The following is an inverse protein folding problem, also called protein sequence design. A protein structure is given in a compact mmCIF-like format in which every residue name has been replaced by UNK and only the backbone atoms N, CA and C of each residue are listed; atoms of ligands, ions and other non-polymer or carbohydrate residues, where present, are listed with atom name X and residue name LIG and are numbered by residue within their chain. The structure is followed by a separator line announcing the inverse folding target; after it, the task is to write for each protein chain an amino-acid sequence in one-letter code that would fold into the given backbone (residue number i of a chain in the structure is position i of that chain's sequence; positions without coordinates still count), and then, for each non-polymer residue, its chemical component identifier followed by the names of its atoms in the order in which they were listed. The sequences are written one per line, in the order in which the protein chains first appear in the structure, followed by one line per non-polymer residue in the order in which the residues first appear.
data_IF_071652139961
#
_entry.id   IF_071652139961
#
_cell.length_a   1.000
_cell.length_b   1.000
_cell.length_c   1.000
_cell.angle_alpha   90.00
_cell.angle_beta   90.00
_cell.angle_gamma   90.00
#
_symmetry.space_group_name_H-M   'P 1'
#
loop_
_entity.id
_entity.type
_entity.pdbx_description
1 polymer ?
#
# COMPACT_ATOMS: atom_id res chain seq x y z
N UNK A 1 -24.10 -20.02 2.55
CA UNK A 1 -24.11 -18.74 2.59
C UNK A 1 -23.59 -17.71 3.88
N UNK A 2 -22.20 -18.33 3.43
CA UNK A 2 -21.48 -17.11 4.50
C UNK A 2 -20.73 -15.65 4.50
N UNK A 3 -20.96 -14.75 5.22
CA UNK A 3 -20.90 -13.72 4.72
C UNK A 3 -19.94 -13.47 5.41
N UNK A 4 -18.50 -13.32 5.47
CA UNK A 4 -17.47 -13.07 6.07
C UNK A 4 -17.65 -11.50 6.19
N UNK A 5 -18.02 -10.61 6.76
CA UNK A 5 -17.45 -9.30 7.76
C UNK A 5 -16.15 -9.04 6.99
N UNK A 6 -15.77 -8.09 6.51
CA UNK A 6 -14.26 -7.68 6.84
C UNK A 6 -14.06 -7.19 8.72
N UNK A 7 -13.03 -7.85 9.10
CA UNK A 7 -12.39 -7.27 10.12
C UNK A 7 -11.97 -6.10 10.02
N UNK A 8 -13.08 -4.83 10.09
CA UNK A 8 -12.17 -3.18 10.66
C UNK A 8 -11.55 -3.31 11.42
N UNK A 9 -9.92 -3.28 11.58
CA UNK A 9 -9.28 -2.97 12.40
C UNK A 9 -9.28 -1.42 12.45
N UNK A 10 -10.48 -1.34 13.47
CA UNK A 10 -10.36 0.28 13.97
C UNK A 10 -10.11 -0.14 15.24
N UNK A 11 -8.63 0.25 14.90
CA UNK A 11 -7.55 -0.01 16.27
C UNK A 11 -8.27 1.10 17.02
N UNK A 12 -9.40 1.50 17.84
CA UNK A 12 -9.22 2.48 19.13
C UNK A 12 -7.84 3.17 19.50
N UNK A 13 -8.09 4.21 19.38
CA UNK A 13 -6.56 4.52 19.94
C UNK A 13 -6.48 4.35 21.36
N UNK A 14 -6.06 3.09 21.75
CA UNK A 14 -5.90 2.52 23.28
C UNK A 14 -4.90 3.44 24.18
N UNK A 15 -5.73 4.71 24.86
CA UNK A 15 -5.24 5.69 25.57
C UNK A 15 -4.94 5.44 26.91
N UNK A 16 -3.94 5.91 27.32
CA UNK A 16 -4.16 5.73 29.53
C UNK A 16 -5.46 5.94 29.84
N UNK A 17 -6.38 6.42 29.47
CA UNK A 17 -7.45 6.82 30.27
C UNK A 17 -8.45 5.85 29.52
N UNK A 18 -8.45 4.82 28.21
CA UNK A 18 -9.37 4.20 28.46
C UNK A 18 -9.66 3.12 28.86
N UNK A 19 -8.54 2.75 29.30
CA UNK A 19 -7.80 1.48 30.53
C UNK A 19 -8.44 1.97 31.93
N UNK A 20 -8.19 3.15 32.14
CA UNK A 20 -8.51 3.49 33.53
C UNK A 20 -10.11 3.99 33.68
N UNK A 21 -11.20 3.97 32.97
CA UNK A 21 -12.46 3.80 32.35
C UNK A 21 -12.86 2.29 31.96
N UNK A 22 -11.98 1.45 32.32
CA UNK A 22 -12.73 -0.02 32.41
C UNK A 22 -12.48 -0.35 33.76
N UNK A 23 -11.62 -0.23 34.88
CA UNK A 23 -11.65 -0.43 36.20
C UNK A 23 -12.74 -0.01 37.08
N UNK A 24 -13.00 -1.03 37.83
CA UNK A 24 -14.36 -0.62 38.48
C UNK A 24 -13.97 0.49 39.06
N UNK A 25 -15.27 1.14 39.06
CA UNK A 25 -15.14 3.04 39.54
C UNK A 25 -14.83 3.11 40.31
N UNK A 26 -15.56 2.07 42.14
CA UNK A 26 -15.13 2.15 43.57
C UNK A 26 -13.13 1.82 43.58
N UNK A 27 -12.58 1.12 42.52
CA UNK A 27 -11.43 0.80 42.66
C UNK A 27 -10.98 2.09 42.19
N UNK A 28 -11.00 2.00 41.17
CA UNK A 28 -10.60 3.48 40.62
C UNK A 28 -10.37 4.94 41.35
N UNK A 29 -11.64 5.07 42.47
CA UNK A 29 -12.10 6.32 43.47
C UNK A 29 -10.65 5.81 44.85
N UNK A 30 -10.64 4.54 45.23
CA UNK A 30 -9.82 3.88 46.46
C UNK A 30 -8.26 4.35 46.22
N UNK A 31 -8.15 4.63 44.84
CA UNK A 31 -6.82 4.88 44.19
C UNK A 31 -5.90 6.82 44.97
N UNK A 32 -5.27 5.95 45.54
CA UNK A 32 -4.47 7.59 45.73
C UNK A 32 -3.70 7.92 44.69
N UNK A 33 -3.62 9.37 44.85
CA UNK A 33 -2.81 10.46 43.91
C UNK A 33 -1.91 9.41 43.39
N UNK A 34 -0.75 9.06 44.09
CA UNK A 34 1.14 8.49 43.98
C UNK A 34 0.36 6.90 43.42
N UNK A 35 -0.45 6.65 44.15
CA UNK A 35 -0.90 4.95 43.67
C UNK A 35 -1.43 4.94 41.45
N UNK A 36 -2.25 5.98 41.32
CA UNK A 36 -2.96 6.60 40.28
C UNK A 36 -1.77 6.89 39.31
N UNK A 37 -0.75 7.78 39.66
CA UNK A 37 0.38 8.09 39.05
C UNK A 37 1.52 6.81 38.54
N UNK A 38 1.50 6.12 39.33
CA UNK A 38 1.98 5.16 39.28
C UNK A 38 1.89 3.77 38.16
N UNK A 39 0.40 3.78 38.00
CA UNK A 39 -0.41 3.09 37.36
C UNK A 39 -0.31 3.34 35.78
N UNK A 40 -0.87 5.04 35.87
CA UNK A 40 -0.36 5.83 34.36
C UNK A 40 1.22 5.48 33.95
N UNK A 41 1.95 5.86 35.22
CA UNK A 41 3.46 5.53 34.42
C UNK A 41 3.43 4.34 33.84
N UNK A 42 3.29 2.65 34.72
CA UNK A 42 3.64 2.09 33.59
C UNK A 42 2.47 1.64 32.61
N UNK A 43 1.56 2.24 32.28
CA UNK A 43 0.58 2.35 31.42
C UNK A 43 1.05 2.87 30.40
N UNK A 44 1.65 4.08 30.36
CA UNK A 44 2.82 4.69 28.97
C UNK A 44 3.91 4.35 29.15
N UNK A 45 4.67 3.20 29.66
CA UNK A 45 5.71 2.30 29.06
C UNK A 45 5.19 0.81 28.47
N UNK A 46 4.00 0.07 29.05
CA UNK A 46 3.30 -0.57 29.03
C UNK A 46 2.59 -0.56 26.98
N UNK A 47 2.12 0.00 27.26
CA UNK A 47 1.06 0.80 25.81
C UNK A 47 2.28 1.38 24.12
N UNK A 48 1.49 0.03 23.29
CA UNK A 48 2.21 0.63 22.19
C UNK A 48 2.16 1.74 21.73
N UNK A 49 2.85 2.40 21.46
CA UNK A 49 3.42 4.03 20.93
C UNK A 49 2.36 3.77 19.85
N UNK A 50 1.59 4.77 19.43
CA UNK A 50 1.03 5.17 18.29
C UNK A 50 1.87 4.56 17.09
N UNK A 51 1.33 4.08 15.90
CA UNK A 51 2.16 3.40 14.79
C UNK A 51 2.20 4.98 13.92
N UNK A 52 3.46 5.37 13.45
CA UNK A 52 3.32 6.62 12.69
C UNK A 52 2.33 5.87 11.44
N UNK A 53 1.97 6.95 10.82
CA UNK A 53 0.80 6.87 9.72
C UNK A 53 1.40 6.10 8.38
N UNK A 54 1.19 4.81 8.46
CA UNK A 54 1.57 3.76 7.02
C UNK A 54 0.67 4.37 6.06
N UNK A 55 0.56 4.92 5.03
CA UNK A 55 0.41 5.07 3.79
C UNK A 55 -0.40 4.12 3.66
N UNK A 56 -1.47 3.46 2.92
CA UNK A 56 -1.79 2.27 2.74
C UNK A 56 -2.81 2.55 1.88
N UNK A 57 -2.30 1.80 0.47
CA UNK A 57 -3.26 2.04 -0.68
C UNK A 57 -3.83 1.04 -1.35
N UNK A 58 -4.69 0.70 -1.59
CA UNK A 58 -5.91 -0.63 -1.67
C UNK A 58 -6.02 -0.32 -3.07
N UNK A 59 -5.79 -1.09 -4.26
CA UNK A 59 -6.25 -0.86 -5.44
C UNK A 59 -6.72 -2.08 -5.61
N UNK A 60 -8.01 -2.29 -6.22
CA UNK A 60 -8.73 -3.25 -7.32
C UNK A 60 -8.61 -3.57 -8.55
N UNK A 61 -8.11 -3.93 -9.36
CA UNK A 61 -8.03 -3.78 -10.86
C UNK A 61 -8.73 -4.32 -11.13
N UNK A 62 -9.65 -4.44 -11.92
CA UNK A 62 -10.67 -5.29 -12.83
C UNK A 62 -9.95 -5.41 -14.28
N UNK A 63 -9.87 -6.27 -14.48
CA UNK A 63 -9.55 -6.38 -15.92
C UNK A 63 -10.74 -7.23 -16.48
N UNK A 64 -10.56 -7.66 -18.03
CA UNK A 64 -11.68 -8.15 -18.64
C UNK A 64 -11.92 -9.39 -18.17
N UNK A 65 -10.52 -10.21 -17.59
CA UNK A 65 -11.03 -11.77 -17.26
C UNK A 65 -10.80 -12.34 -15.80
N UNK A 66 -9.64 -10.82 -15.13
CA UNK A 66 -9.75 -11.16 -13.93
C UNK A 66 -9.66 -10.01 -13.13
N UNK A 67 -9.54 -10.60 -11.72
CA UNK A 67 -9.74 -8.74 -10.78
C UNK A 67 -8.49 -9.48 -9.93
N UNK A 68 -7.71 -7.81 -9.99
CA UNK A 68 -6.49 -7.71 -9.66
C UNK A 68 -6.27 -7.05 -8.11
N UNK A 69 -6.19 -7.29 -7.12
CA UNK A 69 -5.89 -6.72 -6.11
C UNK A 69 -4.49 -5.69 -5.73
N UNK A 70 -3.97 -5.31 -5.32
CA UNK A 70 -2.92 -4.47 -5.87
C UNK A 70 -2.82 -3.72 -3.91
N UNK A 71 -1.39 -4.11 -3.41
CA UNK A 71 -1.78 -3.39 -2.07
C UNK A 71 -0.86 -2.54 -1.84
N UNK A 72 -0.34 -1.66 -1.67
CA UNK A 72 0.71 -0.89 -1.59
C UNK A 72 0.81 0.19 -0.12
N UNK A 73 1.97 -0.68 0.45
CA UNK A 73 2.27 0.05 1.67
C UNK A 73 3.60 1.23 1.48
N UNK A 74 3.37 1.75 2.22
CA UNK A 74 4.36 3.25 2.23
C UNK A 74 4.50 3.46 3.30
N UNK A 75 5.56 3.86 4.39
CA UNK A 75 5.70 3.97 5.45
C UNK A 75 7.29 4.06 5.64
N UNK A 76 8.04 5.00 6.68
CA UNK A 76 9.55 5.24 6.47
C UNK A 76 9.88 3.89 7.69
N UNK A 77 10.88 3.23 7.31
CA UNK A 77 11.48 2.14 8.57
C UNK A 77 12.16 3.16 9.46
N UNK A 78 11.96 2.60 10.42
CA UNK A 78 12.38 3.29 11.97
C UNK A 78 12.89 1.94 12.15
N UNK A 79 12.98 1.14 12.18
CA UNK A 79 13.96 -0.02 13.14
C UNK A 79 14.97 0.55 13.92
N UNK A 80 15.14 0.05 15.29
CA UNK A 80 16.37 0.65 16.05
C UNK A 80 17.28 -0.21 15.89
N UNK A 81 16.88 -1.64 15.26
CA UNK A 81 18.26 -2.68 15.57
C UNK A 81 18.84 -2.31 13.78
N UNK A 82 19.88 -1.44 13.73
CA UNK A 82 20.86 -1.65 12.66
C UNK A 82 20.75 -3.44 12.22
N UNK A 83 20.19 -4.24 11.70
CA UNK A 83 20.56 -4.74 10.69
C UNK A 83 21.72 -4.37 9.86
N UNK A 84 22.84 -4.94 10.11
CA UNK A 84 24.02 -4.79 9.24
C UNK A 84 23.58 -5.03 7.78
N UNK A 85 22.64 -4.71 7.56
CA UNK A 85 22.44 -4.63 6.05
C UNK A 85 23.62 -3.21 5.76
N UNK A 86 25.03 -3.50 4.42
CA UNK A 86 25.31 -2.05 4.28
C UNK A 86 24.67 -2.05 2.83
N UNK A 87 23.81 -0.79 2.80
CA UNK A 87 23.09 -0.02 2.26
C UNK A 87 24.21 0.40 1.06
N UNK A 88 24.85 -0.83 0.42
CA UNK A 88 25.97 -0.44 -0.04
C UNK A 88 25.33 0.42 -1.51
N UNK A 89 26.24 1.54 -1.62
CA UNK A 89 26.00 2.54 -3.25
C UNK A 89 25.42 1.41 -4.01
N UNK A 90 25.47 -0.02 -4.33
CA UNK A 90 24.79 -0.52 -4.93
C UNK A 90 23.35 -0.96 -4.97
N UNK A 91 23.20 -1.01 -3.89
CA UNK A 91 21.70 -1.65 -3.44
C UNK A 91 20.98 0.21 -3.87
N UNK A 92 20.95 1.05 -3.88
CA UNK A 92 20.76 2.42 -4.31
C UNK A 92 20.65 2.65 -5.49
N UNK A 93 21.38 2.38 -6.05
CA UNK A 93 21.81 1.73 -7.47
C UNK A 93 21.18 1.29 -8.27
N UNK A 94 20.91 -0.04 -7.22
CA UNK A 94 19.67 -1.09 -8.64
C UNK A 94 18.49 -0.88 -7.78
N UNK A 95 18.15 -0.20 -7.29
CA UNK A 95 16.61 0.11 -6.78
C UNK A 95 16.20 1.45 -7.63
N UNK A 96 16.98 2.41 -8.07
CA UNK A 96 17.41 3.68 -8.74
C UNK A 96 16.76 2.93 -10.27
N UNK A 97 17.86 2.46 -10.74
CA UNK A 97 17.67 1.55 -12.10
C UNK A 97 16.28 0.49 -12.32
N UNK A 98 16.19 0.13 -11.45
CA UNK A 98 14.60 -0.71 -11.05
C UNK A 98 13.43 0.05 -11.53
N UNK A 99 13.69 1.25 -10.43
CA UNK A 99 12.51 2.20 -10.96
C UNK A 99 12.47 2.91 -12.31
N UNK A 100 13.65 3.34 -12.26
CA UNK A 100 13.48 4.06 -14.32
C UNK A 100 12.82 3.00 -15.06
N UNK A 101 13.25 2.01 -15.13
CA UNK A 101 13.38 0.62 -15.98
C UNK A 101 11.69 0.72 -15.98
N UNK A 102 11.48 0.57 -15.15
CA UNK A 102 9.86 0.52 -14.83
C UNK A 102 9.05 1.28 -14.95
N UNK A 103 9.61 2.17 -14.96
CA UNK A 103 8.66 3.88 -15.66
C UNK A 103 8.76 3.61 -16.90
N UNK A 104 9.86 3.71 -17.37
CA UNK A 104 10.24 3.57 -18.71
C UNK A 104 9.03 2.38 -19.41
N UNK A 105 9.70 1.45 -18.93
CA UNK A 105 8.58 -0.23 -19.42
C UNK A 105 7.16 0.51 -19.39
N UNK A 106 6.77 0.52 -18.55
CA UNK A 106 5.17 1.28 -18.43
C UNK A 106 4.46 2.17 -18.96
N UNK A 107 5.39 3.24 -19.56
CA UNK A 107 5.38 4.41 -20.35
C UNK A 107 5.18 3.87 -21.75
N UNK A 108 6.12 3.26 -22.30
CA UNK A 108 6.53 2.47 -23.72
C UNK A 108 5.11 1.76 -23.58
N UNK A 109 4.57 0.91 -22.80
CA UNK A 109 3.63 0.17 -22.67
C UNK A 109 2.21 0.65 -23.00
N UNK A 110 2.07 1.93 -22.36
CA UNK A 110 0.81 2.60 -22.34
C UNK A 110 0.90 3.60 -23.80
N UNK A 111 1.97 3.90 -24.31
CA UNK A 111 2.23 4.90 -25.74
C UNK A 111 2.10 3.90 -26.56
N UNK A 112 2.58 2.84 -26.43
CA UNK A 112 2.37 1.83 -27.42
C UNK A 112 1.01 1.33 -27.73
N UNK A 113 0.22 0.84 -27.17
CA UNK A 113 -1.27 0.38 -26.58
C UNK A 113 -2.23 1.57 -27.11
N UNK A 114 -1.73 2.61 -26.78
CA UNK A 114 -2.58 3.84 -27.20
C UNK A 114 -2.36 3.97 -29.01
N UNK A 115 -1.26 3.96 -29.17
CA UNK A 115 -0.83 4.36 -30.55
C UNK A 115 -1.56 3.08 -32.01
N UNK A 116 -1.26 1.49 -30.97
CA UNK A 116 -2.07 0.38 -31.15
C UNK A 116 -3.56 0.20 -31.62
N UNK A 117 -4.41 1.33 -30.65
CA UNK A 117 -5.62 1.01 -30.59
C UNK A 117 -5.99 2.34 -31.20
N UNK A 118 -5.25 3.62 -31.60
CA UNK A 118 -5.55 4.34 -32.28
C UNK A 118 -5.69 3.62 -34.06
N UNK A 119 -4.58 3.10 -34.13
CA UNK A 119 -4.39 2.57 -35.53
C UNK A 119 -5.58 1.23 -36.01
N UNK A 120 -5.76 0.72 -35.00
CA UNK A 120 -7.08 -0.02 -35.17
C UNK A 120 -8.33 0.29 -35.36
N UNK A 121 -8.73 1.62 -34.47
CA UNK A 121 -9.61 2.29 -34.45
C UNK A 121 -9.68 2.85 -36.30
N UNK A 122 -8.77 3.50 -36.27
CA UNK A 122 -9.01 4.79 -37.84
C UNK A 122 -8.56 3.08 -38.80
N UNK A 123 -8.44 1.81 -38.94
CA UNK A 123 -8.49 0.79 -39.82
C UNK A 123 -9.82 0.28 -39.79
N UNK A 124 -10.20 0.08 -38.95
CA UNK A 124 -12.03 -0.18 -39.04
C UNK A 124 -12.44 0.65 -39.29
N UNK A 125 -12.30 2.24 -39.18
CA UNK A 125 -12.91 3.13 -40.07
C UNK A 125 -12.62 3.31 -41.59
N UNK A 126 -11.92 2.37 -42.25
CA UNK A 126 -11.68 2.76 -43.53
C UNK A 126 -10.19 3.28 -43.58
N UNK A 127 -9.71 3.82 -43.29
CA UNK A 127 -8.71 4.61 -43.46
C UNK A 127 -7.17 3.71 -43.50
N UNK A 128 -6.27 3.09 -44.00
CA UNK A 128 -5.80 2.40 -43.86
C UNK A 128 -4.36 2.53 -44.41
N UNK A 129 -3.58 2.49 -43.45
CA UNK A 129 -2.71 4.15 -43.71
C UNK A 129 -1.04 2.77 -44.13
N UNK A 130 -1.10 1.63 -44.44
CA UNK A 130 -0.45 0.85 -44.90
C UNK A 130 -1.36 -0.83 -45.87
N UNK A 131 -1.59 0.34 -47.01
CA UNK A 131 -2.05 -0.88 -47.90
C UNK A 131 -1.05 -1.92 -48.31
N UNK A 132 -1.28 -3.07 -48.67
CA UNK A 132 -0.16 -3.69 -49.62
C UNK A 132 1.03 -4.64 -48.34
N UNK A 133 1.08 -4.69 -47.52
CA UNK A 133 2.18 -4.87 -46.56
C UNK A 133 2.16 -6.76 -46.36
N UNK A 134 1.11 -7.23 -46.13
CA UNK A 134 0.39 -8.66 -45.89
C UNK A 134 -0.70 -9.73 -46.56
N UNK A 135 -0.89 -8.97 -47.48
CA UNK A 135 -2.00 -9.33 -48.77
C UNK A 135 -1.33 -9.59 -50.12
N UNK A 136 -0.46 -9.00 -50.71
CA UNK A 136 -0.39 -9.26 -52.15
C UNK A 136 0.84 -10.12 -52.66
N UNK A 137 1.00 -11.03 -51.33
CA UNK A 137 2.39 -12.01 -51.80
C UNK A 137 1.54 -13.09 -51.98
N UNK A 138 0.30 -13.45 -51.81
CA UNK A 138 -0.12 -14.75 -52.10
C UNK A 138 -1.05 -14.97 -53.66
N UNK A 139 -0.69 -14.45 -54.38
CA UNK A 139 -1.11 -14.08 -55.55
C UNK A 139 -0.57 -14.78 -57.05
#
# INVERSE_FOLDING_TARGET
MTSSLPRQFHRAPNTIADYLHQMDPEVLQSLSLTQRSEVERILAQALPKPAPKIVDLRFRVDLILSRFYVVLLVGKDRRRQRRHYPQSALNRLGNFIAAVVLLLSLNLAVSGGLFLAAYLVKSAVGINLLPGHMGDYLR
#
